data_IF_808982550617
#
_entry.id   IF_808982550617
#
_cell.length_a   1.000
_cell.length_b   1.000
_cell.length_c   1.000
_cell.angle_alpha   90.00
_cell.angle_beta   90.00
_cell.angle_gamma   90.00
#
_symmetry.space_group_name_H-M   'P 1'
#
loop_
_entity.id
_entity.type
_entity.pdbx_description
1 polymer ?
#
# COMPACT_ATOMS: atom_id res chain seq x y z
N UNK A 1 79.78 -5.02 40.88
CA UNK A 1 79.64 -3.69 41.12
C UNK A 1 77.87 -3.93 40.95
N UNK A 2 76.85 -4.19 41.29
CA UNK A 2 75.28 -4.26 40.76
C UNK A 2 74.48 -2.79 41.11
N UNK A 3 74.23 -2.50 39.91
CA UNK A 3 73.51 -1.20 39.68
C UNK A 3 72.32 -1.46 39.45
N UNK A 4 71.63 -1.69 41.00
CA UNK A 4 70.20 -1.87 41.20
C UNK A 4 69.15 -0.30 40.15
N UNK A 5 68.38 -0.39 39.46
CA UNK A 5 67.73 -0.08 38.09
C UNK A 5 66.08 0.62 39.60
N UNK A 6 66.15 1.98 40.08
CA UNK A 6 65.02 2.34 40.72
C UNK A 6 63.86 2.17 39.83
N UNK A 7 63.02 1.07 39.73
CA UNK A 7 61.86 1.30 39.07
C UNK A 7 61.43 2.50 39.33
N UNK A 8 60.40 3.37 38.43
CA UNK A 8 59.70 4.10 38.60
C UNK A 8 58.57 4.32 39.90
N UNK A 9 58.50 4.93 40.61
CA UNK A 9 57.08 4.68 41.13
C UNK A 9 56.56 5.97 40.52
N UNK A 10 55.81 5.45 39.81
CA UNK A 10 54.48 6.15 39.15
C UNK A 10 53.21 6.26 40.52
N UNK A 11 53.38 7.43 40.78
CA UNK A 11 52.41 8.03 42.15
C UNK A 11 51.53 8.82 40.88
N UNK A 12 50.72 7.86 40.13
CA UNK A 12 49.57 8.41 39.79
C UNK A 12 49.09 8.65 41.06
N UNK A 13 48.06 9.94 41.12
CA UNK A 13 46.89 10.06 42.00
C UNK A 13 45.71 8.79 42.07
N UNK A 14 46.19 7.88 43.46
CA UNK A 14 45.37 6.70 43.63
C UNK A 14 44.00 8.03 44.42
N UNK A 15 42.93 8.03 43.57
CA UNK A 15 42.16 8.21 43.67
C UNK A 15 41.60 7.29 44.65
N UNK A 16 40.71 7.58 45.78
CA UNK A 16 40.16 6.07 46.29
C UNK A 16 39.40 5.80 45.19
N UNK A 17 39.41 4.46 45.54
CA UNK A 17 38.93 3.29 44.51
C UNK A 17 37.21 3.33 44.39
N UNK A 18 36.39 3.63 45.32
CA UNK A 18 34.85 3.61 44.98
C UNK A 18 34.79 5.38 44.44
N UNK A 19 35.64 6.55 44.10
CA UNK A 19 35.33 7.60 43.52
C UNK A 19 35.73 7.10 41.67
N UNK A 20 36.35 6.40 41.69
CA UNK A 20 36.83 6.01 40.15
C UNK A 20 35.68 5.02 39.87
N UNK A 21 35.08 3.97 40.16
CA UNK A 21 33.77 3.40 40.43
C UNK A 21 32.87 4.22 39.68
N UNK A 22 32.28 5.23 40.29
CA UNK A 22 30.91 6.24 40.22
C UNK A 22 31.68 7.11 38.61
N UNK A 23 32.72 8.10 39.04
CA UNK A 23 33.31 8.15 37.58
C UNK A 23 33.18 7.76 36.48
N UNK A 24 33.58 6.52 36.48
CA UNK A 24 33.12 5.42 34.87
C UNK A 24 31.53 4.72 34.92
N UNK A 25 31.07 4.78 36.13
CA UNK A 25 29.91 4.66 35.92
C UNK A 25 29.17 5.78 35.37
N UNK A 26 29.29 6.74 35.88
CA UNK A 26 28.53 7.82 35.07
C UNK A 26 29.15 8.39 33.97
N UNK A 27 30.25 8.33 33.24
CA UNK A 27 30.25 8.31 32.14
C UNK A 27 29.86 7.21 31.18
N UNK A 28 29.56 5.91 31.20
CA UNK A 28 29.03 4.73 30.87
C UNK A 28 27.74 5.45 30.50
N UNK A 29 27.11 5.67 31.38
CA UNK A 29 25.78 5.82 31.45
C UNK A 29 25.43 7.46 30.85
N UNK A 30 26.25 8.20 30.39
CA UNK A 30 26.64 9.66 29.73
C UNK A 30 26.54 9.09 28.53
N UNK A 31 27.34 8.34 28.27
CA UNK A 31 27.64 7.31 26.68
C UNK A 31 26.23 6.63 25.95
N UNK A 32 26.05 6.28 27.40
CA UNK A 32 24.76 5.70 26.57
C UNK A 32 23.53 6.46 26.32
N UNK A 33 23.47 7.29 26.75
CA UNK A 33 22.24 8.08 26.95
C UNK A 33 22.49 9.02 25.47
N UNK A 34 23.25 9.51 25.17
CA UNK A 34 24.06 9.45 23.56
C UNK A 34 23.55 9.08 22.94
N UNK A 35 24.70 7.74 22.83
CA UNK A 35 24.13 6.61 22.16
C UNK A 35 22.28 6.39 21.63
N UNK A 36 21.70 6.21 22.71
CA UNK A 36 20.21 5.89 22.82
C UNK A 36 19.72 7.48 21.59
N UNK A 37 20.41 8.29 22.44
CA UNK A 37 19.08 9.73 21.32
C UNK A 37 19.68 9.92 20.02
N UNK A 38 21.32 9.37 20.16
CA UNK A 38 21.38 9.31 18.67
C UNK A 38 20.58 8.35 17.57
N UNK A 39 20.13 7.13 18.62
CA UNK A 39 19.51 6.20 17.77
C UNK A 39 18.20 6.22 17.29
N UNK A 40 17.48 7.26 18.57
CA UNK A 40 16.17 7.11 18.20
C UNK A 40 15.89 8.38 17.58
N UNK A 41 17.20 9.37 16.94
CA UNK A 41 16.52 10.21 15.75
C UNK A 41 17.07 10.02 14.29
N UNK A 42 18.14 8.59 14.62
CA UNK A 42 17.89 7.42 13.24
C UNK A 42 16.66 7.24 12.70
N UNK A 43 15.96 6.61 13.82
CA UNK A 43 14.94 5.92 13.36
C UNK A 43 13.90 6.97 13.43
N UNK A 44 13.35 7.70 13.89
CA UNK A 44 13.08 9.19 13.42
C UNK A 44 13.08 9.79 12.70
N UNK A 45 14.17 9.67 11.76
CA UNK A 45 14.58 10.16 10.26
C UNK A 45 13.73 9.22 9.78
N UNK A 46 13.99 7.63 9.62
CA UNK A 46 13.78 6.98 8.66
C UNK A 46 12.20 6.75 8.93
N UNK A 47 11.32 6.55 9.82
CA UNK A 47 10.01 7.38 10.20
C UNK A 47 9.55 8.24 9.11
N UNK A 48 10.31 9.18 9.27
CA UNK A 48 9.46 10.33 8.35
C UNK A 48 9.81 10.41 6.61
N UNK A 49 10.80 9.89 6.67
CA UNK A 49 10.80 9.19 5.36
C UNK A 49 9.79 8.74 4.10
N UNK A 50 9.51 7.44 5.29
CA UNK A 50 8.57 6.53 5.06
C UNK A 50 7.63 7.24 4.97
N UNK A 51 6.57 8.44 5.77
CA UNK A 51 5.15 8.98 5.99
C UNK A 51 5.66 9.76 4.74
N UNK A 52 6.91 10.51 4.58
CA UNK A 52 6.81 11.13 3.39
C UNK A 52 6.65 10.67 2.06
N UNK A 53 7.22 9.48 1.75
CA UNK A 53 6.87 8.33 0.32
C UNK A 53 5.56 8.03 0.62
N UNK A 54 4.25 7.96 1.69
CA UNK A 54 3.17 7.52 1.81
C UNK A 54 2.38 8.32 1.30
N UNK A 55 2.80 10.05 1.49
CA UNK A 55 1.88 11.30 1.31
C UNK A 55 2.09 11.12 -0.20
N UNK A 56 3.69 11.38 -0.94
CA UNK A 56 3.83 11.32 -1.90
C UNK A 56 2.90 10.19 -2.93
N UNK A 57 3.34 9.13 -2.78
CA UNK A 57 2.39 8.04 -3.52
C UNK A 57 0.65 8.63 -3.33
N UNK A 58 0.01 8.63 -2.33
CA UNK A 58 -1.03 8.70 -2.03
C UNK A 58 -1.66 10.00 -3.10
N UNK A 59 -0.92 11.39 -3.30
CA UNK A 59 -1.42 12.55 -4.14
C UNK A 59 -1.18 11.67 -5.20
N UNK A 60 -0.13 11.03 -5.62
CA UNK A 60 0.07 10.45 -6.86
C UNK A 60 -1.30 9.56 -7.47
N UNK A 61 -1.43 9.01 -6.65
CA UNK A 61 -3.05 8.03 -6.85
C UNK A 61 -4.16 8.91 -6.92
N UNK A 62 -4.24 9.80 -6.69
CA UNK A 62 -5.31 10.92 -6.08
C UNK A 62 -5.45 11.53 -7.70
N UNK A 63 -4.40 11.99 -7.67
CA UNK A 63 -4.04 12.98 -9.48
C UNK A 63 -4.69 11.83 -10.53
N UNK A 64 -4.21 10.62 -10.58
CA UNK A 64 -4.57 9.59 -11.60
C UNK A 64 -6.23 9.31 -11.31
N UNK A 65 -6.80 8.88 -10.18
CA UNK A 65 -8.11 9.04 -10.26
C UNK A 65 -8.81 10.33 -10.23
N UNK A 66 -8.46 11.46 -10.18
CA UNK A 66 -8.84 12.86 -11.05
C UNK A 66 -8.58 12.80 -12.23
N UNK A 67 -7.81 12.28 -13.32
CA UNK A 67 -7.49 12.23 -14.58
C UNK A 67 -8.53 11.04 -15.36
N UNK A 68 -8.33 9.85 -13.95
CA UNK A 68 -9.13 8.80 -14.84
C UNK A 68 -10.84 9.40 -15.01
N UNK A 69 -11.28 9.76 -13.57
CA UNK A 69 -12.57 10.47 -13.48
C UNK A 69 -12.88 11.52 -14.38
N UNK A 70 -11.94 12.54 -15.16
CA UNK A 70 -12.00 13.90 -16.43
C UNK A 70 -12.24 13.08 -17.24
N UNK A 71 -11.24 11.99 -17.43
CA UNK A 71 -11.53 11.25 -18.86
C UNK A 71 -12.68 10.37 -19.04
N UNK A 72 -13.22 9.75 -17.51
CA UNK A 72 -14.50 8.53 -17.88
C UNK A 72 -15.80 9.70 -18.43
N UNK A 73 -15.37 10.84 -18.10
CA UNK A 73 -16.55 11.82 -17.64
C UNK A 73 -17.50 12.00 -18.97
N UNK A 74 -18.75 11.90 -19.23
CA UNK A 74 -19.42 11.69 -20.48
C UNK A 74 -19.01 12.72 -21.38
N UNK A 75 -19.17 13.90 -20.91
CA UNK A 75 -18.75 15.17 -21.48
C UNK A 75 -17.55 15.22 -22.39
N UNK A 76 -16.59 14.37 -21.46
CA UNK A 76 -15.24 14.41 -22.03
C UNK A 76 -15.36 13.52 -23.15
N UNK A 77 -16.41 12.46 -23.19
CA UNK A 77 -16.27 10.99 -23.97
C UNK A 77 -16.45 11.84 -25.70
N UNK A 78 -18.20 12.63 -25.13
CA UNK A 78 -18.64 13.09 -26.47
C UNK A 78 -17.52 14.37 -27.14
N UNK A 79 -17.11 15.05 -26.56
CA UNK A 79 -16.22 15.82 -26.97
C UNK A 79 -14.88 15.59 -28.09
N UNK A 80 -14.67 14.56 -27.21
CA UNK A 80 -13.43 13.63 -28.11
C UNK A 80 -14.37 12.61 -29.36
N UNK A 81 -15.48 12.22 -29.22
CA UNK A 81 -16.20 11.41 -30.31
C UNK A 81 -16.35 12.26 -31.60
N UNK A 82 -16.88 14.01 -31.15
CA UNK A 82 -16.83 14.59 -32.06
C UNK A 82 -15.53 14.97 -32.60
N UNK A 83 -15.04 15.12 -32.10
CA UNK A 83 -13.52 15.51 -32.82
C UNK A 83 -13.09 14.21 -34.17
N UNK A 84 -13.23 13.47 -33.98
CA UNK A 84 -13.12 12.36 -34.29
C UNK A 84 -14.39 11.92 -34.96
N UNK A 85 -15.49 12.71 -35.20
CA UNK A 85 -16.17 12.65 -36.66
C UNK A 85 -17.34 11.11 -36.17
N UNK A 86 -17.24 10.57 -34.76
CA UNK A 86 -18.03 8.83 -34.34
C UNK A 86 -18.75 9.70 -34.07
N UNK A 87 -20.11 9.53 -34.82
CA UNK A 87 -21.81 9.09 -33.77
C UNK A 87 -22.02 8.12 -33.40
N UNK A 88 -21.93 8.15 -31.88
CA UNK A 88 -22.28 6.99 -30.94
C UNK A 88 -23.76 7.07 -30.46
N UNK A 89 -24.27 6.78 -31.06
CA UNK A 89 -25.56 6.35 -30.77
C UNK A 89 -26.52 5.41 -29.68
N UNK A 90 -26.98 5.71 -28.85
CA UNK A 90 -27.30 4.74 -27.83
C UNK A 90 -27.41 3.39 -28.44
N UNK A 91 -27.09 2.20 -27.44
CA UNK A 91 -27.23 1.21 -28.02
C UNK A 91 -28.50 0.37 -28.39
N UNK A 92 -29.20 -0.16 -28.89
CA UNK A 92 -31.19 -0.85 -29.21
C UNK A 92 -30.73 -2.00 -27.65
N UNK A 93 -32.21 -2.12 -26.88
CA UNK A 93 -31.79 -3.08 -26.29
C UNK A 93 -31.72 -4.70 -26.26
N UNK A 94 -31.36 -4.94 -27.31
CA UNK A 94 -31.33 -5.75 -27.97
C UNK A 94 -29.20 -6.27 -28.37
N UNK A 95 -28.85 -5.28 -27.89
CA UNK A 95 -27.36 -5.22 -27.98
C UNK A 95 -26.66 -5.04 -26.55
N UNK A 96 -27.87 -4.77 -25.37
CA UNK A 96 -27.02 -4.88 -24.38
C UNK A 96 -27.38 -6.32 -23.34
N UNK A 97 -25.67 -6.58 -23.20
CA UNK A 97 -25.30 -7.62 -22.74
C UNK A 97 -24.86 -6.89 -21.38
N UNK A 98 -26.12 -8.03 -20.17
CA UNK A 98 -25.91 -7.42 -18.71
C UNK A 98 -24.87 -8.32 -18.32
N UNK A 99 -23.74 -8.01 -17.61
CA UNK A 99 -22.98 -9.20 -16.59
C UNK A 99 -23.28 -9.05 -15.59
N UNK A 100 -23.92 -10.67 -15.04
CA UNK A 100 -23.93 -10.59 -13.35
C UNK A 100 -22.80 -11.16 -12.58
N UNK A 101 -22.41 -10.74 -11.80
CA UNK A 101 -21.48 -11.54 -10.68
C UNK A 101 -21.46 -12.89 -10.54
N UNK A 102 -20.47 -13.86 -11.05
CA UNK A 102 -20.45 -14.91 -11.60
C UNK A 102 -20.70 -15.80 -9.73
N UNK A 103 -20.61 -15.26 -8.98
CA UNK A 103 -20.83 -15.63 -7.83
C UNK A 103 -22.41 -15.61 -6.91
N UNK A 104 -23.37 -14.50 -7.40
CA UNK A 104 -24.80 -14.51 -6.74
C UNK A 104 -25.68 -15.38 -7.41
N UNK A 105 -25.76 -15.59 -9.08
CA UNK A 105 -26.89 -15.85 -9.60
C UNK A 105 -26.74 -17.24 -10.78
N UNK A 106 -26.22 -18.03 -10.70
CA UNK A 106 -26.02 -19.21 -10.83
C UNK A 106 -27.83 -19.92 -11.38
N UNK A 107 -28.35 -19.36 -10.49
CA UNK A 107 -29.41 -19.97 -10.56
C UNK A 107 -30.81 -19.40 -11.65
N UNK A 108 -30.38 -18.66 -12.28
CA UNK A 108 -31.34 -17.36 -12.93
C UNK A 108 -31.14 -17.81 -14.05
N UNK A 109 -29.60 -17.56 -14.63
CA UNK A 109 -29.56 -17.60 -15.83
C UNK A 109 -29.72 -19.21 -16.79
N UNK A 110 -29.48 -19.85 -15.67
CA UNK A 110 -30.02 -21.66 -15.72
C UNK A 110 -31.42 -21.76 -16.51
N UNK A 111 -32.20 -21.49 -15.50
CA UNK A 111 -33.74 -21.33 -15.21
C UNK A 111 -34.32 -20.85 -16.35
N UNK A 112 -34.05 -19.94 -17.16
CA UNK A 112 -34.48 -19.36 -18.80
C UNK A 112 -34.23 -20.08 -19.76
N UNK A 113 -33.21 -20.75 -19.72
CA UNK A 113 -32.44 -21.75 -20.81
C UNK A 113 -33.68 -22.78 -20.69
N UNK A 114 -34.08 -23.22 -19.84
CA UNK A 114 -34.84 -24.69 -19.61
C UNK A 114 -36.19 -24.14 -19.85
N UNK A 115 -36.73 -23.49 -19.43
CA UNK A 115 -38.05 -22.83 -19.84
C UNK A 115 -38.28 -22.27 -21.34
N UNK A 116 -37.89 -22.00 -22.23
CA UNK A 116 -38.04 -21.81 -23.14
C UNK A 116 -38.13 -22.84 -24.18
N UNK A 117 -37.13 -23.95 -24.06
CA UNK A 117 -37.07 -25.05 -24.20
C UNK A 117 -38.32 -25.99 -23.90
N UNK A 118 -39.07 -25.19 -22.85
CA UNK A 118 -40.23 -26.19 -22.74
C UNK A 118 -42.02 -25.49 -23.45
N UNK A 119 -41.71 -24.06 -23.98
CA UNK A 119 -42.43 -23.78 -24.59
C UNK A 119 -42.86 -24.03 -26.15
N UNK A 120 -41.74 -24.47 -26.72
CA UNK A 120 -41.31 -24.91 -27.98
C UNK A 120 -41.39 -26.61 -28.17
N UNK A 121 -41.48 -27.44 -26.89
CA UNK A 121 -41.89 -28.45 -27.14
C UNK A 121 -43.02 -28.76 -27.11
N UNK A 122 -44.02 -28.09 -26.53
CA UNK A 122 -45.67 -28.59 -26.38
C UNK A 122 -46.49 -28.34 -27.51
N UNK A 123 -45.85 -26.84 -28.59
CA UNK A 123 -46.15 -26.75 -30.10
C UNK A 123 -46.63 -28.05 -30.78
N UNK A 124 -45.07 -29.18 -30.38
CA UNK A 124 -44.99 -30.07 -31.74
C UNK A 124 -45.94 -31.44 -30.98
N UNK A 125 -46.40 -31.04 -29.99
CA UNK A 125 -47.01 -32.58 -29.12
C UNK A 125 -48.46 -32.52 -29.26
N UNK A 126 -49.71 -31.70 -30.16
CA UNK A 126 -50.73 -31.75 -30.62
C UNK A 126 -51.48 -32.18 -31.94
N UNK A 127 -49.96 -32.32 -32.63
CA UNK A 127 -50.19 -32.62 -33.96
C UNK A 127 -49.72 -34.57 -34.39
N UNK A 128 -50.41 -35.08 -33.74
CA UNK A 128 -50.26 -36.10 -34.77
C UNK A 128 -51.24 -37.05 -33.64
N UNK A 129 -52.36 -37.10 -34.68
CA UNK A 129 -53.42 -38.28 -34.44
C UNK A 129 -54.13 -38.73 -32.90
#
# INVERSE_FOLDING_TARGET
MIRKNRKKRLHGFVLPAPFTGIVVAGALLALSYVWLDCRCESIGRDIKKLEAEKVQLKKDILSEESRWSKMKSPANIEAVLAKHNIVMTWPRQDQVVRLYDAGVNTDVAVKKRNSSLTYMKRDKAVIHD
#
